data_IF_190042731996
#
_entry.id   IF_190042731996
#
_cell.length_a   1.000
_cell.length_b   1.000
_cell.length_c   1.000
_cell.angle_alpha   90.00
_cell.angle_beta   90.00
_cell.angle_gamma   90.00
#
_symmetry.space_group_name_H-M   'P 1'
#
loop_
_entity.id
_entity.type
_entity.pdbx_description
1 polymer ?
#
# COMPACT_ATOMS: atom_id res chain seq x y z
N UNK A 1 14.76 5.93 -17.34
CA UNK A 1 15.15 6.02 -16.68
C UNK A 1 16.84 6.06 -17.28
N UNK A 2 17.85 6.16 -16.57
CA UNK A 2 19.44 6.08 -16.44
C UNK A 2 19.42 5.37 -15.90
N UNK A 3 19.68 3.94 -16.18
CA UNK A 3 20.75 2.99 -15.39
C UNK A 3 21.65 3.03 -14.35
N UNK A 4 21.32 2.99 -13.33
CA UNK A 4 22.20 3.37 -12.09
C UNK A 4 23.35 2.79 -11.93
N UNK A 5 24.45 3.24 -11.80
CA UNK A 5 25.55 2.95 -12.36
C UNK A 5 26.39 1.78 -11.31
N UNK A 6 26.75 0.49 -11.65
CA UNK A 6 27.37 -0.47 -9.94
C UNK A 6 27.64 -0.20 -9.23
N UNK A 7 27.26 0.10 -7.94
CA UNK A 7 27.73 0.46 -7.01
C UNK A 7 28.41 -0.87 -6.07
N UNK A 8 29.68 -0.62 -5.47
CA UNK A 8 30.80 -2.10 -4.91
C UNK A 8 30.02 -2.30 -3.89
N UNK A 9 28.73 -2.72 -3.81
CA UNK A 9 27.47 -3.18 -2.75
C UNK A 9 28.51 -4.50 -2.05
N UNK A 10 28.72 -4.21 -0.84
CA UNK A 10 28.17 -5.11 0.44
C UNK A 10 27.19 -6.44 0.42
N UNK A 11 27.70 -7.86 -0.16
CA UNK A 11 27.03 -8.99 -0.38
C UNK A 11 25.54 -8.89 1.08
N UNK A 12 24.34 -8.19 0.63
CA UNK A 12 23.18 -8.22 1.54
C UNK A 12 23.49 -9.64 2.64
N UNK A 13 23.61 -10.63 2.08
CA UNK A 13 23.87 -12.01 3.13
C UNK A 13 25.02 -12.81 3.43
N UNK A 14 25.31 -12.72 4.32
CA UNK A 14 26.89 -12.83 4.53
C UNK A 14 26.37 -14.02 5.97
N UNK A 15 27.41 -15.22 5.61
CA UNK A 15 27.06 -16.56 6.95
C UNK A 15 28.21 -16.24 8.02
N UNK A 16 28.01 -16.43 9.11
CA UNK A 16 28.38 -16.01 10.43
C UNK A 16 29.66 -17.28 10.17
N UNK A 17 30.80 -16.73 10.28
CA UNK A 17 31.86 -17.66 10.55
C UNK A 17 31.84 -18.11 12.29
N UNK A 18 31.53 -19.03 12.54
CA UNK A 18 31.91 -19.61 13.99
C UNK A 18 30.73 -20.86 13.88
N UNK A 19 31.42 -21.82 14.73
CA UNK A 19 30.75 -23.32 15.15
C UNK A 19 30.37 -22.44 16.45
N UNK A 20 29.25 -22.42 17.08
CA UNK A 20 28.60 -22.36 18.16
C UNK A 20 27.51 -23.44 18.46
N UNK A 21 27.74 -24.43 19.05
CA UNK A 21 26.74 -24.90 19.75
C UNK A 21 25.06 -24.68 19.99
N UNK A 22 24.01 -24.94 19.22
CA UNK A 22 23.23 -24.15 18.53
C UNK A 22 22.24 -25.04 19.92
N UNK A 23 21.68 -24.18 20.77
CA UNK A 23 20.78 -24.34 21.58
C UNK A 23 19.29 -23.83 20.47
N UNK A 24 18.51 -24.59 20.29
CA UNK A 24 17.15 -24.31 19.44
C UNK A 24 16.96 -22.73 20.13
N UNK A 25 16.61 -21.74 18.89
CA UNK A 25 15.89 -20.74 19.12
C UNK A 25 14.65 -20.79 19.78
N UNK A 26 14.14 -19.89 20.93
CA UNK A 26 13.02 -19.71 21.42
C UNK A 26 11.74 -19.43 20.38
N UNK A 27 10.53 -20.01 20.59
CA UNK A 27 9.39 -19.97 19.35
C UNK A 27 9.19 -18.49 19.14
N UNK A 28 9.41 -17.80 17.85
CA UNK A 28 8.78 -16.67 17.74
C UNK A 28 8.00 -16.10 18.74
N UNK A 29 8.22 -14.80 19.50
CA UNK A 29 7.16 -14.12 20.20
C UNK A 29 6.00 -14.07 19.90
N UNK A 30 4.83 -14.05 20.06
CA UNK A 30 3.53 -13.77 19.58
C UNK A 30 3.10 -12.06 18.93
N UNK A 31 2.46 -12.00 18.12
CA UNK A 31 2.08 -10.63 17.51
C UNK A 31 2.19 -9.67 18.68
N UNK A 32 2.18 -8.23 18.83
CA UNK A 32 2.01 -7.47 19.85
C UNK A 32 0.32 -7.22 19.90
N UNK A 33 0.13 -6.71 20.80
CA UNK A 33 -1.59 -6.35 20.90
C UNK A 33 -1.67 -4.86 20.29
N UNK A 34 -2.25 -5.00 18.87
CA UNK A 34 -2.37 -3.82 18.24
C UNK A 34 -3.52 -2.85 19.13
N UNK A 35 -3.52 -1.68 18.87
CA UNK A 35 -4.47 -1.18 19.46
C UNK A 35 -5.51 -0.54 17.96
N UNK A 36 -6.75 -0.68 18.20
CA UNK A 36 -7.72 -0.15 17.61
C UNK A 36 -8.49 0.87 18.18
N UNK A 37 -7.94 1.75 17.49
CA UNK A 37 -8.63 3.69 17.84
C UNK A 37 -9.53 3.99 16.78
N UNK A 38 -9.47 3.33 15.83
CA UNK A 38 -10.77 3.57 14.23
C UNK A 38 -11.51 2.43 14.40
N UNK A 39 -12.81 2.36 15.11
CA UNK A 39 -13.47 1.55 14.80
C UNK A 39 -14.18 1.21 13.09
N UNK A 40 -14.18 -0.09 12.60
CA UNK A 40 -14.65 -0.35 10.66
C UNK A 40 -15.95 0.40 10.96
N UNK A 41 -16.11 0.92 9.77
CA UNK A 41 -17.00 1.36 9.19
C UNK A 41 -18.41 0.60 9.08
N UNK A 42 -19.64 0.92 9.18
CA UNK A 42 -20.75 0.30 8.55
C UNK A 42 -20.99 0.59 7.01
N UNK A 43 -20.74 -0.45 6.06
CA UNK A 43 -20.80 -0.20 4.60
C UNK A 43 -21.96 -0.85 3.96
N UNK A 44 -23.38 -0.80 5.03
CA UNK A 44 -24.29 -1.23 4.22
C UNK A 44 -25.04 -0.53 3.19
N UNK A 45 -25.09 0.78 3.56
CA UNK A 45 -25.74 1.45 2.31
C UNK A 45 -24.74 1.53 1.23
N UNK A 46 -23.11 0.69 0.96
CA UNK A 46 -22.93 0.57 -0.17
C UNK A 46 -22.59 -0.99 -0.84
N UNK A 47 -23.36 -1.88 -0.21
CA UNK A 47 -23.03 -3.07 -0.30
C UNK A 47 -23.22 -3.40 -1.81
N UNK A 48 -24.79 -2.95 -2.34
CA UNK A 48 -25.28 -3.78 -3.55
C UNK A 48 -24.66 -2.72 -4.90
N UNK A 49 -23.88 -1.72 -4.43
CA UNK A 49 -22.71 -0.35 -5.34
C UNK A 49 -24.13 -0.01 -5.97
N UNK A 50 -23.77 0.67 -7.24
CA UNK A 50 -24.90 1.20 -7.81
C UNK A 50 -25.10 1.42 -9.67
N UNK A 51 -23.96 0.33 -9.85
CA UNK A 51 -23.64 0.23 -11.34
C UNK A 51 -23.48 -1.42 -11.61
N UNK A 52 -24.74 -2.55 -11.10
CA UNK A 52 -24.75 -3.58 -10.74
C UNK A 52 -23.44 -4.56 -10.59
N UNK A 53 -22.63 -4.18 -9.95
CA UNK A 53 -21.13 -4.43 -9.44
C UNK A 53 -21.38 -4.04 -7.99
N UNK A 54 -21.30 -5.17 -7.11
CA UNK A 54 -21.38 -5.00 -5.31
C UNK A 54 -20.59 -4.16 -4.71
N UNK A 55 -20.70 -3.40 -3.86
CA UNK A 55 -19.38 -2.52 -3.72
C UNK A 55 -18.83 -1.95 -4.32
N UNK A 56 -19.27 -1.30 -5.47
CA UNK A 56 -18.92 -0.24 -6.51
C UNK A 56 -19.47 0.92 -6.61
N UNK A 57 -19.52 2.05 -6.21
CA UNK A 57 -20.20 3.06 -6.73
C UNK A 57 -19.54 3.74 -7.73
N UNK A 58 -20.56 4.46 -9.01
CA UNK A 58 -20.09 4.49 -10.05
C UNK A 58 -20.84 5.77 -10.50
N UNK A 59 -20.46 7.55 -10.52
CA UNK A 59 -21.11 8.43 -11.31
C UNK A 59 -20.39 8.99 -12.28
N UNK A 60 -20.98 9.76 -13.20
CA UNK A 60 -20.21 10.11 -14.54
C UNK A 60 -21.00 11.61 -14.63
N UNK A 61 -20.05 12.58 -14.67
CA UNK A 61 -20.82 13.88 -15.51
C UNK A 61 -20.95 14.42 -16.82
N UNK A 62 -21.56 15.25 -16.81
CA UNK A 62 -21.79 15.63 -18.35
C UNK A 62 -20.74 16.21 -19.31
N UNK A 63 -19.79 16.56 -18.40
CA UNK A 63 -18.60 17.06 -18.96
C UNK A 63 -17.42 15.94 -19.45
N UNK A 64 -16.82 15.83 -20.26
CA UNK A 64 -15.67 14.99 -20.92
C UNK A 64 -14.34 15.32 -19.88
N UNK A 65 -13.88 14.08 -19.37
CA UNK A 65 -13.10 14.36 -17.96
C UNK A 65 -12.19 12.89 -18.31
N UNK A 66 -11.10 12.50 -17.35
CA UNK A 66 -10.45 11.37 -16.89
C UNK A 66 -11.92 10.44 -15.76
N UNK A 67 -11.81 9.44 -16.18
CA UNK A 67 -11.90 8.57 -15.39
C UNK A 67 -11.28 7.97 -14.26
N UNK A 68 -11.61 8.38 -13.14
CA UNK A 68 -10.52 8.40 -11.69
C UNK A 68 -11.38 7.37 -10.76
N UNK A 69 -10.81 6.04 -10.49
CA UNK A 69 -11.23 5.22 -9.52
C UNK A 69 -10.27 4.89 -8.03
N UNK A 70 -10.63 5.07 -7.42
CA UNK A 70 -10.52 4.70 -5.79
C UNK A 70 -10.63 3.54 -5.59
N UNK A 71 -9.71 2.17 -5.38
CA UNK A 71 -10.19 1.14 -4.21
C UNK A 71 -9.99 1.44 -3.00
N UNK A 72 -10.10 0.72 -2.50
CA UNK A 72 -10.11 0.55 -0.89
C UNK A 72 -10.70 -1.31 -0.87
N UNK A 73 -10.28 -1.78 0.55
CA UNK A 73 -10.62 -3.08 1.01
C UNK A 73 -9.80 -3.83 -0.04
N UNK A 74 -8.69 -3.58 -0.59
CA UNK A 74 -8.14 -4.93 -1.07
C UNK A 74 -7.50 -6.17 -0.05
N UNK A 75 -7.56 -5.65 1.29
CA UNK A 75 -7.16 -6.42 2.42
C UNK A 75 -8.15 -5.87 3.41
N UNK A 76 -9.18 -6.91 4.08
CA UNK A 76 -10.43 -6.54 5.27
C UNK A 76 -9.70 -5.47 6.06
N UNK A 77 -8.54 -6.12 6.76
CA UNK A 77 -8.35 -5.52 7.93
C UNK A 77 -7.34 -3.79 7.75
N UNK A 78 -7.39 -3.39 6.59
CA UNK A 78 -7.22 -2.14 6.42
C UNK A 78 -8.19 -1.34 5.57
N UNK A 79 -8.92 -0.65 6.72
CA UNK A 79 -10.59 -0.43 6.38
C UNK A 79 -10.36 1.95 6.42
N UNK A 80 -9.35 2.00 6.64
CA UNK A 80 -9.34 3.37 7.03
C UNK A 80 -9.77 4.14 5.57
N UNK A 81 -9.03 3.46 4.71
CA UNK A 81 -9.58 4.25 3.24
C UNK A 81 -10.84 3.97 2.67
N UNK A 82 -11.80 2.80 3.48
CA UNK A 82 -12.95 2.61 3.61
C UNK A 82 -13.99 3.88 4.28
N UNK A 83 -13.49 4.16 5.55
CA UNK A 83 -14.01 5.21 6.23
C UNK A 83 -13.85 6.45 5.38
N UNK A 84 -12.62 6.90 4.60
CA UNK A 84 -12.78 7.98 3.80
C UNK A 84 -14.12 7.70 2.59
N UNK A 85 -14.01 6.78 2.26
CA UNK A 85 -14.52 6.55 1.11
C UNK A 85 -16.21 6.63 1.40
N UNK A 86 -16.57 5.93 2.47
CA UNK A 86 -17.96 6.46 3.12
C UNK A 86 -18.66 7.84 3.49
N UNK A 87 -17.13 8.85 4.05
CA UNK A 87 -17.50 9.86 4.38
C UNK A 87 -17.80 10.45 3.23
N UNK A 88 -17.07 10.59 1.88
CA UNK A 88 -17.40 10.94 0.74
C UNK A 88 -18.60 10.97 0.11
N UNK A 89 -19.28 9.83 0.02
CA UNK A 89 -20.13 9.22 -0.40
C UNK A 89 -21.28 9.41 0.38
N UNK A 90 -21.38 9.55 1.85
CA UNK A 90 -22.66 10.20 2.31
C UNK A 90 -22.63 11.71 1.92
N UNK A 91 -21.11 12.53 1.99
CA UNK A 91 -21.40 13.63 1.71
C UNK A 91 -21.65 14.37 0.23
N UNK A 92 -22.18 13.06 -0.59
CA UNK A 92 -22.63 13.29 -2.06
C UNK A 92 -21.92 13.52 -3.17
N UNK A 93 -20.42 13.56 -2.66
CA UNK A 93 -19.27 13.82 -3.85
C UNK A 93 -19.81 13.59 -5.47
N UNK A 94 -19.60 14.22 -6.13
CA UNK A 94 -19.77 14.15 -7.90
C UNK A 94 -18.81 14.48 -8.58
N UNK A 95 -18.28 13.74 -9.74
CA UNK A 95 -17.09 14.79 -10.33
C UNK A 95 -17.83 15.56 -11.16
N UNK A 96 -16.70 16.65 -11.15
CA UNK A 96 -16.93 17.77 -12.46
C UNK A 96 -16.79 17.65 -13.32
N UNK A 97 -16.11 16.78 -13.81
CA UNK A 97 -15.52 16.21 -15.20
C UNK A 97 -15.24 14.75 -15.10
N UNK A 98 -15.50 14.31 -15.88
CA UNK A 98 -15.19 12.32 -16.28
C UNK A 98 -16.27 11.48 -15.51
N UNK A 99 -15.33 10.26 -15.19
CA UNK A 99 -16.21 9.78 -14.18
C UNK A 99 -15.58 9.57 -12.66
N UNK A 100 -16.28 8.57 -11.94
CA UNK A 100 -15.47 8.30 -10.62
C UNK A 100 -16.36 7.51 -10.11
N UNK A 101 -15.08 6.17 -9.89
CA UNK A 101 -15.54 5.08 -9.28
C UNK A 101 -15.02 5.12 -7.87
N UNK A 102 -15.91 4.58 -6.75
CA UNK A 102 -15.23 4.13 -5.78
C UNK A 102 -15.32 2.77 -5.63
N UNK A 103 -14.82 2.08 -5.03
CA UNK A 103 -14.32 0.33 -5.26
C UNK A 103 -14.27 0.09 -3.76
N UNK A 104 -15.17 -0.37 -2.95
CA UNK A 104 -14.66 -1.24 -1.85
C UNK A 104 -14.82 -2.96 -1.92
N UNK A 105 -13.40 -3.32 -2.43
CA UNK A 105 -12.90 -4.62 -2.88
C UNK A 105 -13.28 -5.74 -2.31
N UNK A 106 -12.74 -5.79 -1.03
CA UNK A 106 -12.87 -7.30 -0.34
C UNK A 106 -14.24 -6.80 1.23
N UNK A 107 -15.08 -6.79 1.11
CA UNK A 107 -16.02 -6.31 1.77
C UNK A 107 -16.66 -7.49 2.46
N UNK A 108 -16.21 -9.02 2.31
CA UNK A 108 -16.69 -10.10 2.84
C UNK A 108 -15.09 -10.20 4.05
N UNK A 109 -14.00 -10.14 3.94
CA UNK A 109 -13.42 -9.97 4.21
C UNK A 109 -13.13 -9.14 5.63
N UNK A 110 -13.49 -7.76 5.42
CA UNK A 110 -14.03 -7.03 5.82
C UNK A 110 -14.80 -7.23 7.17
N UNK A 111 -15.94 -8.13 6.72
CA UNK A 111 -17.48 -8.17 7.56
C UNK A 111 -16.80 -9.21 8.82
N UNK A 112 -15.48 -9.73 8.51
CA UNK A 112 -15.11 -11.08 9.26
C UNK A 112 -13.75 -10.40 10.33
N UNK A 113 -14.05 -8.98 10.45
CA UNK A 113 -13.01 -8.38 11.29
C UNK A 113 -13.41 -8.89 13.13
N UNK A 114 -12.60 -9.17 13.61
CA UNK A 114 -12.35 -9.22 14.93
C UNK A 114 -11.27 -8.32 15.54
N UNK A 115 -11.89 -7.58 16.12
CA UNK A 115 -10.45 -6.70 17.40
C UNK A 115 -9.55 -7.37 18.28
N UNK A 116 -9.70 -8.94 18.34
CA UNK A 116 -9.17 -9.45 19.00
C UNK A 116 -8.42 -10.00 18.33
N UNK A 117 -8.51 -10.17 17.04
CA UNK A 117 -7.71 -10.55 16.01
C UNK A 117 -7.68 -10.02 14.58
N UNK A 118 -7.26 -8.90 14.99
CA UNK A 118 -7.49 -7.86 13.74
C UNK A 118 -6.96 -8.16 12.70
N UNK A 119 -5.74 -9.01 12.54
CA UNK A 119 -4.88 -9.66 11.47
C UNK A 119 -5.81 -10.53 10.52
N UNK A 120 -6.68 -11.21 11.14
CA UNK A 120 -7.14 -12.45 10.44
C UNK A 120 -8.15 -12.18 9.32
N UNK A 121 -8.47 -11.21 9.14
CA UNK A 121 -9.32 -10.54 8.36
C UNK A 121 -9.16 -9.57 7.04
N UNK A 122 -7.29 -10.26 6.95
CA UNK A 122 -6.97 -9.26 5.88
C UNK A 122 -7.69 -10.15 4.34
N UNK A 123 -8.02 -11.04 4.43
CA UNK A 123 -8.48 -12.48 3.00
C UNK A 123 -9.17 -13.17 3.82
N UNK A 124 -9.72 -13.83 2.66
CA UNK A 124 -10.75 -15.21 3.10
C UNK A 124 -9.64 -16.23 2.55
N UNK A 125 -9.34 -16.40 1.30
CA UNK A 125 -8.71 -17.49 0.41
C UNK A 125 -7.36 -16.75 0.38
N UNK A 126 -6.89 -15.86 -0.33
CA UNK A 126 -5.49 -15.06 -0.53
C UNK A 126 -5.40 -13.75 -0.74
N UNK A 127 -4.26 -13.62 -0.74
CA UNK A 127 -3.74 -11.71 -0.52
C UNK A 127 -4.35 -11.18 -2.50
N UNK A 128 -5.73 -10.56 -2.20
CA UNK A 128 -6.28 -10.03 -3.59
C UNK A 128 -5.28 -9.25 -4.35
N UNK A 129 -4.14 -8.52 -3.67
CA UNK A 129 -3.10 -7.43 -4.26
C UNK A 129 -2.12 -8.39 -5.08
N UNK A 130 -2.40 -9.82 -5.19
CA UNK A 130 -1.01 -10.80 -6.31
C UNK A 130 -1.90 -11.22 -7.15
N UNK A 131 -3.13 -10.95 -7.37
CA UNK A 131 -4.49 -12.10 -8.48
C UNK A 131 -4.12 -10.59 -9.59
N UNK A 132 -3.65 -9.51 -10.28
CA UNK A 132 -4.00 -8.96 -10.98
C UNK A 132 -2.84 -9.06 -12.16
N UNK A 133 -2.56 -10.28 -12.49
CA UNK A 133 -1.67 -10.52 -13.77
C UNK A 133 -2.86 -11.24 -14.70
N UNK A 134 -2.67 -10.85 -15.80
CA UNK A 134 -3.71 -11.36 -17.09
C UNK A 134 -3.99 -12.96 -17.42
N UNK A 135 -2.66 -13.73 -17.04
CA UNK A 135 -2.80 -14.85 -16.49
C UNK A 135 -3.65 -15.58 -15.20
N UNK A 136 -3.67 -14.90 -14.53
CA UNK A 136 -4.80 -14.96 -13.26
C UNK A 136 -5.98 -14.86 -13.13
N UNK A 137 -6.00 -13.58 -13.90
CA UNK A 137 -7.38 -13.37 -13.66
C UNK A 137 -8.15 -14.12 -14.78
N UNK A 138 -7.61 -14.37 -16.10
CA UNK A 138 -8.28 -15.43 -16.86
C UNK A 138 -8.08 -16.66 -16.99
N UNK A 139 -7.04 -16.86 -16.22
CA UNK A 139 -6.75 -18.74 -15.75
C UNK A 139 -8.12 -19.14 -15.47
N UNK A 140 -8.07 -20.48 -15.21
CA UNK A 140 -9.53 -21.50 -14.31
C UNK A 140 -9.73 -21.79 -12.59
N UNK A 141 -8.51 -21.16 -12.40
CA UNK A 141 -8.71 -21.32 -11.11
C UNK A 141 -9.31 -20.01 -10.42
N UNK A 142 -10.16 -20.74 -9.33
CA UNK A 142 -11.04 -19.56 -8.41
C UNK A 142 -10.72 -19.55 -6.88
N UNK A 143 -10.83 -18.66 -6.62
CA UNK A 143 -10.70 -18.29 -4.88
C UNK A 143 -11.82 -16.62 -4.80
N UNK A 144 -12.00 -16.81 -3.73
CA UNK A 144 -13.10 -15.57 -3.01
C UNK A 144 -12.57 -13.91 -3.68
N UNK A 145 -11.03 -13.88 -3.73
CA UNK A 145 -10.53 -12.80 -3.94
C UNK A 145 -9.83 -12.78 -5.29
N UNK A 146 -9.95 -13.76 -6.04
CA UNK A 146 -9.74 -13.67 -7.43
C UNK A 146 -11.27 -13.46 -8.33
N UNK A 147 -12.42 -14.01 -7.46
CA UNK A 147 -13.53 -14.08 -8.24
C UNK A 147 -14.02 -12.55 -8.13
N UNK A 148 -13.01 -11.81 -6.98
CA UNK A 148 -14.02 -10.61 -6.53
C UNK A 148 -13.23 -9.46 -7.83
N UNK A 149 -11.55 -10.03 -7.66
CA UNK A 149 -10.71 -9.31 -8.89
C UNK A 149 -11.47 -9.43 -9.88
N UNK A 150 -11.59 -10.30 -10.74
CA UNK A 150 -12.78 -10.72 -11.79
C UNK A 150 -14.36 -9.81 -12.03
N UNK A 151 -14.92 -9.47 -10.87
CA UNK A 151 -16.37 -8.75 -10.73
C UNK A 151 -15.69 -7.19 -11.01
N UNK A 152 -14.94 -6.51 -10.63
CA UNK A 152 -14.20 -5.21 -10.78
C UNK A 152 -13.43 -4.82 -11.68
N UNK A 153 -12.84 -5.98 -12.35
CA UNK A 153 -12.07 -5.79 -13.64
C UNK A 153 -12.76 -4.85 -15.21
N UNK A 154 -13.89 -4.68 -14.58
CA UNK A 154 -14.43 -4.20 -16.12
C UNK A 154 -14.02 -2.73 -15.91
N UNK A 155 -14.49 -1.78 -14.72
CA UNK A 155 -14.03 -0.59 -13.87
C UNK A 155 -12.27 -0.25 -14.38
N UNK A 156 -11.90 -1.77 -13.47
CA UNK A 156 -10.04 -1.25 -13.42
C UNK A 156 -9.65 -1.07 -15.06
N UNK A 157 -10.35 -1.60 -16.19
CA UNK A 157 -9.84 -1.14 -17.30
C UNK A 157 -10.23 -0.35 -17.96
N UNK A 158 -11.47 0.98 -17.04
CA UNK A 158 -11.77 1.84 -17.98
C UNK A 158 -10.78 2.66 -17.43
N UNK A 159 -10.17 2.98 -15.87
CA UNK A 159 -9.40 3.51 -15.42
C UNK A 159 -8.33 4.50 -15.88
N UNK A 160 -8.43 6.01 -16.14
CA UNK A 160 -7.06 6.65 -16.28
C UNK A 160 -6.69 6.82 -15.16
N UNK A 161 -7.34 7.15 -14.47
CA UNK A 161 -6.07 7.21 -12.94
C UNK A 161 -6.59 6.32 -11.63
N UNK A 162 -5.95 5.26 -11.15
CA UNK A 162 -6.17 4.87 -9.99
C UNK A 162 -5.10 4.96 -8.84
N UNK A 163 -5.86 4.85 -7.40
CA UNK A 163 -5.10 4.99 -6.13
C UNK A 163 -5.74 3.78 -5.63
N UNK A 164 -5.29 3.07 -5.12
CA UNK A 164 -5.01 2.16 -4.11
C UNK A 164 -5.09 2.12 -2.67
N UNK A 165 -5.87 1.86 -1.80
CA UNK A 165 -5.55 2.57 -0.56
C UNK A 165 -5.99 1.77 0.45
N UNK A 166 -4.64 1.64 1.19
CA UNK A 166 -4.09 0.84 2.00
C UNK A 166 -2.99 1.41 3.48
N UNK A 167 -2.96 0.88 4.37
CA UNK A 167 -2.25 1.11 5.55
C UNK A 167 -1.32 -0.08 5.61
N UNK A 168 -0.52 0.00 7.26
CA UNK A 168 1.03 -0.73 7.14
C UNK A 168 0.64 -1.40 8.77
N UNK A 169 0.62 -3.51 9.01
CA UNK A 169 0.71 -3.53 10.39
C UNK A 169 1.49 -2.92 11.44
N UNK A 170 2.66 -2.41 10.69
CA UNK A 170 3.92 -2.39 11.42
C UNK A 170 4.25 -0.86 11.20
N UNK A 171 4.72 -0.18 12.62
CA UNK A 171 4.67 1.29 11.92
C UNK A 171 5.33 1.46 11.55
N UNK A 172 5.20 2.72 10.67
CA UNK A 172 6.24 3.28 9.46
C UNK A 172 5.87 4.56 8.73
N UNK A 173 6.93 5.01 8.39
CA UNK A 173 6.31 6.51 7.78
C UNK A 173 5.41 6.57 6.13
N UNK A 174 4.07 6.90 6.47
CA UNK A 174 3.22 7.03 5.41
C UNK A 174 4.30 7.42 3.92
N UNK A 175 3.69 6.25 3.06
CA UNK A 175 4.17 6.32 1.52
C UNK A 175 3.63 5.87 0.63
N UNK A 176 4.11 6.57 -0.47
CA UNK A 176 3.25 6.33 -2.10
C UNK A 176 3.96 4.74 -2.94
N UNK A 177 3.24 4.02 -3.23
CA UNK A 177 4.20 3.00 -4.16
C UNK A 177 3.53 3.36 -4.95
N UNK A 178 4.70 3.68 -6.34
CA UNK A 178 3.95 4.18 -7.64
C UNK A 178 4.31 3.25 -8.75
N UNK A 179 4.74 1.90 -8.12
CA UNK A 179 5.49 1.27 -9.39
C UNK A 179 6.78 2.26 -9.88
N UNK A 180 7.50 0.95 -10.63
CA UNK A 180 9.18 1.80 -11.56
C UNK A 180 8.38 2.98 -13.01
N UNK A 181 6.62 3.17 -13.26
CA UNK A 181 6.57 3.98 -14.79
C UNK A 181 6.89 5.32 -14.21
N UNK A 182 7.23 6.04 -14.85
CA UNK A 182 7.47 7.37 -14.76
C UNK A 182 6.27 8.48 -14.44
N UNK A 183 4.75 8.17 -14.93
CA UNK A 183 3.55 8.28 -14.70
C UNK A 183 3.01 7.93 -13.42
N UNK A 184 3.42 7.02 -12.58
CA UNK A 184 3.06 6.68 -11.31
C UNK A 184 3.58 7.32 -10.46
N UNK A 185 5.01 7.66 -10.59
CA UNK A 185 5.81 8.64 -9.61
C UNK A 185 5.32 9.84 -10.15
N UNK A 186 4.79 10.51 -10.95
CA UNK A 186 4.33 12.06 -11.99
C UNK A 186 2.95 11.62 -10.81
N UNK A 187 2.04 10.80 -10.96
CA UNK A 187 0.90 10.94 -10.06
C UNK A 187 1.31 11.12 -8.60
N UNK A 188 2.20 9.83 -7.85
CA UNK A 188 2.44 10.31 -6.53
C UNK A 188 2.68 11.97 -5.91
N UNK A 189 3.53 12.25 -7.07
CA UNK A 189 4.14 13.67 -6.22
C UNK A 189 2.78 14.96 -7.12
N UNK A 190 2.44 14.53 -7.74
CA UNK A 190 1.37 15.26 -7.90
C UNK A 190 0.14 15.34 -6.75
N UNK A 191 -0.18 13.92 -6.02
CA UNK A 191 -0.86 13.90 -5.10
C UNK A 191 0.07 14.55 -3.57
N UNK A 192 0.91 14.41 -3.87
CA UNK A 192 1.88 15.03 -2.45
C UNK A 192 1.16 15.07 -1.09
N UNK A 193 0.76 13.75 -0.68
CA UNK A 193 0.49 13.51 0.79
C UNK A 193 1.33 12.83 1.55
N UNK A 194 2.07 12.37 0.97
CA UNK A 194 3.30 11.83 1.98
C UNK A 194 4.76 11.99 1.69
N UNK A 195 5.92 12.13 2.46
CA UNK A 195 7.21 12.70 2.03
C UNK A 195 7.50 11.58 1.43
N UNK A 196 7.39 10.64 1.19
CA UNK A 196 7.96 9.56 0.59
C UNK A 196 7.21 8.83 -0.70
N UNK A 197 7.83 8.61 -1.67
CA UNK A 197 7.78 7.87 -2.68
C UNK A 197 8.18 6.99 -2.89
N UNK A 198 7.84 5.62 -2.57
CA UNK A 198 8.62 4.33 -3.59
C UNK A 198 8.70 3.49 -4.72
N UNK A 199 9.20 3.35 -5.26
CA UNK A 199 9.27 3.35 -6.73
C UNK A 199 9.80 1.88 -6.50
N UNK A 200 9.05 0.51 -6.94
CA UNK A 200 9.41 -1.01 -7.14
C UNK A 200 8.91 -1.84 -7.99
N UNK A 201 9.34 -2.98 -8.14
CA UNK A 201 9.29 -3.54 -9.58
C UNK A 201 8.15 -4.65 -9.00
N UNK A 202 6.93 -4.19 -7.71
CA UNK A 202 6.07 -5.10 -7.11
C UNK A 202 6.73 -6.45 -6.20
N UNK A 203 5.67 -7.64 -6.21
CA UNK A 203 5.82 -8.61 -5.57
C UNK A 203 6.61 -9.80 -6.71
N UNK A 204 7.52 -10.81 -6.01
CA UNK A 204 7.47 -12.08 -6.90
C UNK A 204 6.23 -13.10 -6.80
N UNK A 205 5.69 -13.10 -5.54
CA UNK A 205 4.72 -14.16 -4.97
C UNK A 205 3.27 -13.43 -6.24
N UNK A 206 3.31 -12.31 -6.79
CA UNK A 206 1.81 -12.08 -7.70
C UNK A 206 1.86 -10.50 -7.96
N UNK A 207 0.85 -10.47 -9.31
CA UNK A 207 1.04 -8.77 -9.29
C UNK A 207 0.04 -7.98 -8.62
N UNK A 208 0.06 -6.98 -8.19
CA UNK A 208 -0.38 -6.18 -7.55
C UNK A 208 -1.62 -5.56 -8.04
N UNK A 209 -2.74 -4.73 -8.04
CA UNK A 209 -3.78 -4.19 -8.67
C UNK A 209 -3.10 -2.70 -9.37
N UNK A 210 -1.85 -1.82 -8.56
CA UNK A 210 -1.50 -0.83 -9.54
C UNK A 210 -0.26 -1.42 -10.37
N UNK A 211 0.25 -2.90 -10.36
CA UNK A 211 0.75 -3.37 -11.65
C UNK A 211 0.27 -3.87 -12.53
N UNK A 212 -0.74 -3.97 -12.75
CA UNK A 212 -1.60 -4.34 -13.62
C UNK A 212 -1.13 -3.91 -14.68
N UNK A 213 -1.71 -4.91 -16.12
CA UNK A 213 -1.04 -4.01 -17.86
C UNK A 213 -1.94 -2.75 -17.84
N UNK A 214 -2.85 -2.33 -17.91
CA UNK A 214 -3.44 -1.48 -17.69
C UNK A 214 -2.38 -0.29 -17.22
N UNK A 215 -1.90 -0.20 -15.80
CA UNK A 215 -0.82 0.30 -15.20
C UNK A 215 0.76 0.42 -15.68
N UNK A 216 0.96 -0.55 -15.80
CA UNK A 216 2.38 -1.25 -15.83
C UNK A 216 3.05 -0.90 -17.55
N UNK A 217 1.86 -1.55 -18.37
CA UNK A 217 2.44 -1.33 -20.23
C UNK A 217 2.66 0.21 -20.22
N UNK A 218 4.00 0.25 -21.36
CA UNK A 218 4.26 1.74 -21.77
C UNK A 218 3.15 1.87 -22.95
N UNK A 219 2.14 0.89 -23.47
CA UNK A 219 1.31 1.59 -24.68
C UNK A 219 0.32 2.11 -23.92
N UNK A 220 0.29 2.73 -22.38
CA UNK A 220 -1.14 3.27 -21.71
C UNK A 220 -0.73 4.23 -21.48
N UNK A 221 -1.77 5.67 -21.60
CA UNK A 221 -1.54 6.91 -20.60
C UNK A 221 -2.10 6.65 -18.96
N UNK A 222 -3.05 5.37 -18.74
CA UNK A 222 -3.48 5.14 -17.41
C UNK A 222 -2.51 5.10 -16.38
N UNK A 223 -2.26 5.23 -15.11
CA UNK A 223 -1.46 5.71 -13.84
C UNK A 223 -2.46 5.14 -12.74
N UNK A 224 -1.48 4.41 -12.03
CA UNK A 224 -1.65 4.14 -10.68
C UNK A 224 -0.82 4.14 -9.65
N UNK A 225 -1.25 4.37 -8.28
CA UNK A 225 -0.48 4.55 -7.17
C UNK A 225 -1.07 3.49 -5.89
N UNK A 226 -0.29 3.21 -4.94
CA UNK A 226 -0.73 2.90 -3.74
C UNK A 226 -0.43 3.50 -2.76
N UNK A 227 -1.39 4.06 -1.76
CA UNK A 227 -1.26 4.74 -0.58
C UNK A 227 -0.95 3.72 0.50
N UNK A 228 0.23 3.77 1.33
CA UNK A 228 0.51 3.39 2.31
C UNK A 228 0.21 4.54 3.08
N UNK A 229 -1.05 4.38 4.33
CA UNK A 229 -1.16 5.81 4.81
C UNK A 229 -0.66 5.92 6.31
N UNK A 230 -0.45 4.69 6.61
CA UNK A 230 0.57 4.56 7.99
C UNK A 230 -0.22 3.21 8.71
N UNK A 231 0.11 3.33 10.01
CA UNK A 231 0.05 2.00 10.40
C UNK A 231 -1.41 1.87 10.69
N UNK A 232 -2.11 0.51 10.70
CA UNK A 232 -3.80 0.18 10.46
C UNK A 232 -3.92 0.83 11.98
N UNK A 233 -5.60 1.08 12.12
CA UNK A 233 -6.43 1.75 13.02
C UNK A 233 -6.06 2.81 13.37
N UNK A 234 -5.36 3.38 13.54
CA UNK A 234 -4.76 4.97 13.70
C UNK A 234 -5.66 6.02 13.52
N UNK A 235 -5.76 6.85 14.29
CA UNK A 235 -6.17 7.93 13.75
C UNK A 235 -5.54 9.18 12.75
N UNK A 236 -3.92 8.97 12.97
CA UNK A 236 -3.30 9.49 11.69
C UNK A 236 -3.07 8.96 10.28
N UNK A 237 -3.30 7.67 10.63
CA UNK A 237 -3.43 7.03 9.53
C UNK A 237 -5.12 7.75 8.53
N UNK A 238 -6.12 7.36 9.22
CA UNK A 238 -7.11 8.32 8.94
C UNK A 238 -6.96 9.49 8.12
N UNK A 239 -6.18 10.75 8.86
CA UNK A 239 -5.98 11.94 8.33
C UNK A 239 -4.71 11.97 6.88
N UNK A 240 -3.84 10.98 7.12
CA UNK A 240 -3.60 11.15 5.73
C UNK A 240 -3.96 10.36 4.61
N UNK A 241 -5.15 9.92 4.76
CA UNK A 241 -5.98 8.84 3.88
C UNK A 241 -6.76 10.17 3.25
N UNK A 242 -7.28 10.90 4.34
CA UNK A 242 -7.87 11.70 3.63
C UNK A 242 -7.85 13.13 2.64
N UNK A 243 -6.16 13.41 3.39
CA UNK A 243 -5.60 14.11 2.73
C UNK A 243 -4.91 13.84 0.90
N UNK A 244 -5.00 12.40 0.96
CA UNK A 244 -4.30 11.44 -0.56
C UNK A 244 -5.42 11.66 -1.25
N UNK A 245 -6.60 11.61 -0.78
CA UNK A 245 -8.21 11.40 -1.43
C UNK A 245 -8.53 12.72 -2.09
N UNK A 246 -8.17 14.00 -1.03
CA UNK A 246 -8.75 14.58 -1.61
C UNK A 246 -7.81 15.64 -2.69
N UNK A 247 -6.59 15.42 -2.56
CA UNK A 247 -5.46 15.71 -3.47
C UNK A 247 -6.13 15.26 -4.71
N UNK A 248 -6.32 13.85 -4.81
CA UNK A 248 -6.34 13.20 -5.83
C UNK A 248 -7.63 13.75 -6.78
N UNK A 249 -8.67 13.98 -5.48
CA UNK A 249 -9.67 14.22 -6.57
C UNK A 249 -10.41 16.10 -6.88
N UNK A 250 -9.39 16.81 -6.33
CA UNK A 250 -9.25 17.83 -6.17
C UNK A 250 -9.33 18.54 -7.93
N UNK A 251 -8.73 17.98 -9.02
CA UNK A 251 -9.04 18.59 -10.32
C UNK A 251 -9.86 17.75 -10.85
N UNK A 252 -10.82 16.83 -10.60
CA UNK A 252 -11.62 16.45 -10.95
C UNK A 252 -12.61 16.31 -10.53
N UNK A 253 -13.04 16.57 -9.22
CA UNK A 253 -14.25 16.37 -7.88
C UNK A 253 -14.63 17.80 -7.70
N UNK A 254 -15.66 18.53 -7.43
CA UNK A 254 -16.14 19.42 -6.59
C UNK A 254 -16.26 18.86 -5.15
N UNK A 255 -15.72 18.95 -4.36
CA UNK A 255 -15.89 19.14 -2.78
C UNK A 255 -17.22 19.64 -2.50
N UNK A 256 -18.48 19.05 -2.20
CA UNK A 256 -19.26 19.71 -1.68
C UNK A 256 -19.01 20.30 -0.57
N UNK A 257 -19.66 21.29 -0.10
CA UNK A 257 -19.75 22.21 1.30
C UNK A 257 -19.27 22.05 2.75
N UNK A 258 -20.27 20.50 2.86
CA UNK A 258 -20.05 19.82 3.96
C UNK A 258 -19.09 18.58 4.59
N UNK A 259 -18.17 18.20 3.32
CA UNK A 259 -16.91 17.44 3.48
C UNK A 259 -16.15 18.42 3.67
N UNK A 260 -15.74 20.20 2.65
CA UNK A 260 -14.77 21.06 3.28
C UNK A 260 -14.71 21.50 4.78
N UNK A 261 -16.13 21.77 5.02
CA UNK A 261 -15.96 21.54 6.77
C UNK A 261 -15.77 20.88 7.62
N UNK A 262 -15.44 19.41 7.27
CA UNK A 262 -15.35 18.28 8.42
C UNK A 262 -13.91 18.19 8.15
N UNK A 263 -13.21 18.38 6.94
CA UNK A 263 -12.25 17.73 6.89
C UNK A 263 -11.11 19.49 6.58
N UNK A 264 -11.81 20.68 6.88
CA UNK A 264 -10.97 21.83 7.30
C UNK A 264 -10.77 21.97 8.63
N UNK A 265 -11.51 21.63 9.77
CA UNK A 265 -10.90 21.49 10.81
C UNK A 265 -9.56 20.73 11.33
N UNK A 266 -9.64 19.80 10.58
CA UNK A 266 -8.12 19.26 10.53
C UNK A 266 -7.00 19.74 9.93
N UNK A 267 -6.93 20.83 9.19
CA UNK A 267 -6.41 22.00 8.35
C UNK A 267 -5.38 22.62 10.00
N UNK A 268 -6.20 22.76 10.96
CA UNK A 268 -5.05 23.26 11.95
C UNK A 268 -4.02 22.41 12.51
N UNK A 269 -4.15 21.03 12.40
CA UNK A 269 -3.31 19.86 13.03
C UNK A 269 -2.03 19.71 12.15
N UNK A 270 -2.32 19.81 10.64
CA UNK A 270 -1.80 19.27 9.57
C UNK A 270 -1.16 20.58 8.51
N UNK A 271 -1.64 21.61 8.53
CA UNK A 271 -0.80 22.44 7.47
C UNK A 271 0.40 22.57 8.19
N UNK A 272 1.42 21.88 8.37
CA UNK A 272 2.77 22.54 8.34
C UNK A 272 3.33 22.33 7.07
N UNK A 273 3.29 23.21 6.17
CA UNK A 273 3.45 23.04 5.12
C UNK A 273 4.84 22.23 4.87
N UNK A 274 5.14 21.11 4.01
CA UNK A 274 6.16 20.07 3.97
C UNK A 274 7.23 20.96 3.87
N UNK A 275 7.90 21.39 4.82
CA UNK A 275 9.40 22.28 4.46
C UNK A 275 10.38 21.22 3.87
N UNK A 276 10.22 20.07 3.87
CA UNK A 276 11.06 18.85 3.84
C UNK A 276 10.51 18.72 2.19
N UNK A 277 11.55 18.07 0.74
CA UNK A 277 11.45 18.18 -0.55
C UNK A 277 10.96 16.61 -0.36
N UNK A 278 10.02 16.55 -0.93
CA UNK A 278 9.56 14.58 -1.18
C UNK A 278 10.41 14.01 -1.80
N UNK A 279 10.70 12.40 -1.46
CA UNK A 279 11.95 11.62 -1.39
C UNK A 279 11.51 11.00 -2.95
N UNK A 280 11.76 10.95 -3.74
CA UNK A 280 11.67 9.53 -4.62
C UNK A 280 12.89 8.15 -4.40
N UNK A 281 12.84 7.41 -3.76
CA UNK A 281 13.16 6.02 -3.31
C UNK A 281 12.93 5.38 -4.10
N UNK A 282 13.94 4.36 -4.90
CA UNK A 282 14.07 3.07 -5.49
C UNK A 282 14.29 2.02 -4.78
N UNK A 283 13.34 1.17 -4.72
CA UNK A 283 13.60 -0.15 -4.16
C UNK A 283 15.13 -1.11 -5.04
N UNK A 284 15.89 -1.35 -4.04
CA UNK A 284 17.22 -2.19 -5.15
C UNK A 284 17.43 -3.45 -4.49
N UNK A 285 17.02 -4.41 -3.58
CA UNK A 285 16.98 -5.39 -2.94
C UNK A 285 15.61 -5.61 -2.43
N UNK A 286 14.79 -6.89 -1.90
CA UNK A 286 14.02 -7.48 -1.77
C UNK A 286 15.03 -8.75 -0.60
N UNK A 287 14.81 -8.24 0.74
CA UNK A 287 15.30 -9.63 1.75
C UNK A 287 13.93 -10.73 2.22
N UNK A 288 14.21 -11.63 1.94
CA UNK A 288 13.06 -12.74 2.06
C UNK A 288 13.90 -13.72 3.34
N UNK A 289 12.86 -13.69 4.51
CA UNK A 289 13.34 -15.22 5.49
C UNK A 289 13.02 -15.93 4.93
N UNK A 290 14.75 -17.10 4.93
CA UNK A 290 14.40 -17.90 4.22
C UNK A 290 14.81 -19.24 5.53
N UNK A 291 14.50 -19.10 6.83
CA UNK A 291 14.15 -19.83 8.37
C UNK A 291 12.92 -19.22 9.10
N UNK A 292 12.64 -19.71 9.80
CA UNK A 292 12.07 -19.49 10.91
C UNK A 292 12.31 -18.87 12.19
N UNK A 293 13.48 -18.64 11.68
CA UNK A 293 14.80 -17.80 13.10
C UNK A 293 15.33 -16.59 12.68
N UNK A 294 14.01 -16.11 11.46
CA UNK A 294 14.39 -14.82 11.08
C UNK A 294 14.46 -13.47 12.13
N UNK A 295 15.36 -12.87 12.53
CA UNK A 295 15.28 -11.75 13.71
C UNK A 295 16.17 -10.49 13.35
N UNK A 296 15.09 -9.57 13.76
CA UNK A 296 15.94 -8.03 13.11
C UNK A 296 16.46 -8.07 14.51
N UNK A 297 17.74 -7.32 14.74
CA UNK A 297 18.68 -6.58 15.69
C UNK A 297 18.31 -5.56 16.42
N UNK A 298 17.18 -4.81 16.04
CA UNK A 298 15.91 -3.70 15.96
C UNK A 298 14.95 -3.80 15.71
N UNK A 299 14.12 -2.95 16.33
CA UNK A 299 12.81 -2.39 16.21
C UNK A 299 12.55 -1.73 15.20
N UNK A 300 13.04 -1.99 13.94
CA UNK A 300 12.89 -0.76 12.71
C UNK A 300 11.68 -0.73 12.15
N UNK A 301 11.68 0.78 11.66
CA UNK A 301 10.23 1.57 10.86
C UNK A 301 10.40 1.90 9.61
N UNK A 302 9.80 1.55 8.97
CA UNK A 302 9.42 1.62 8.00
C UNK A 302 9.74 3.42 7.37
N UNK A 303 10.58 3.42 6.49
CA UNK A 303 11.14 4.88 6.37
C UNK A 303 12.38 5.40 7.40
N UNK A 304 12.78 4.37 8.05
CA UNK A 304 14.27 4.36 8.97
C UNK A 304 15.67 4.14 7.48
N UNK A 305 16.79 5.43 7.83
CA UNK A 305 17.84 5.29 7.00
C UNK A 305 18.85 4.91 7.66
N UNK A 306 19.68 4.04 7.18
CA UNK A 306 20.87 3.11 7.55
C UNK A 306 21.93 4.18 7.01
N UNK A 307 23.14 4.77 7.94
CA UNK A 307 23.58 5.75 7.00
C UNK A 307 25.05 5.07 6.52
N UNK A 308 25.21 3.79 7.13
CA UNK A 308 26.40 3.07 7.03
C UNK A 308 26.20 1.84 6.46
N UNK A 309 26.57 1.53 5.26
CA UNK A 309 26.72 0.52 4.68
C UNK A 309 27.00 -1.32 5.60
N UNK A 310 27.05 -2.25 5.30
CA UNK A 310 27.28 -2.94 6.12
C UNK A 310 26.85 -3.04 7.28
N UNK A 311 26.16 -2.45 7.93
CA UNK A 311 25.21 -2.11 8.85
C UNK A 311 24.42 -3.58 9.30
N UNK A 312 24.59 -4.57 10.63
CA UNK A 312 24.06 -5.15 10.85
C UNK A 312 22.53 -5.13 10.96
N UNK A 313 21.48 -5.82 10.09
CA UNK A 313 19.57 -5.53 10.54
C UNK A 313 19.29 -6.43 10.89
N UNK A 314 19.36 -7.71 10.66
CA UNK A 314 18.48 -8.90 10.87
C UNK A 314 19.51 -10.19 10.87
N UNK A 315 19.41 -11.26 11.89
CA UNK A 315 19.96 -12.67 11.32
C UNK A 315 18.66 -13.46 10.93
N UNK A 316 19.05 -14.79 10.32
CA UNK A 316 18.35 -15.02 9.70
C UNK A 316 18.99 -16.75 9.89
N UNK A 317 18.88 -17.76 10.69
CA UNK A 317 19.68 -18.56 10.93
C UNK A 317 21.35 -17.97 11.33
N UNK A 318 21.64 -18.81 10.29
CA UNK A 318 23.87 -18.09 10.53
C UNK A 318 23.95 -17.47 9.86
N UNK A 319 22.91 -16.86 8.93
CA UNK A 319 23.48 -15.73 7.95
C UNK A 319 23.09 -14.14 9.09
N UNK A 320 23.32 -13.56 8.58
CA UNK A 320 23.46 -12.03 8.80
C UNK A 320 23.12 -11.27 7.50
N UNK A 321 21.88 -10.01 7.69
CA UNK A 321 21.17 -9.28 6.59
C UNK A 321 22.30 -7.83 6.96
N UNK A 322 22.56 -7.52 6.07
CA UNK A 322 23.21 -6.15 6.24
C UNK A 322 23.09 -5.64 4.90
N UNK A 323 23.22 -3.63 5.51
CA UNK A 323 22.78 -2.92 4.32
C UNK A 323 24.15 -2.49 3.29
N UNK A 324 23.74 -2.81 2.00
CA UNK A 324 24.37 -2.98 0.63
C UNK A 324 25.12 -1.50 0.44
N UNK A 325 24.82 -0.34 1.29
CA UNK A 325 25.28 0.65 0.47
C UNK A 325 24.58 1.70 1.96
N UNK A 326 25.47 3.15 1.63
CA UNK A 326 25.22 4.47 2.71
C UNK A 326 23.84 4.94 2.49
N UNK A 327 23.04 5.15 3.12
CA UNK A 327 21.61 6.20 3.18
C UNK A 327 20.53 4.88 2.67
N UNK A 328 20.61 3.79 3.55
CA UNK A 328 19.82 2.64 2.60
C UNK A 328 18.81 3.00 3.47
N UNK A 329 17.53 2.85 2.86
CA UNK A 329 16.15 3.07 3.56
C UNK A 329 15.39 1.93 3.89
N UNK A 330 14.90 1.83 4.70
CA UNK A 330 14.06 0.49 5.05
C UNK A 330 12.65 0.60 4.34
N UNK A 331 12.04 -0.21 3.51
CA UNK A 331 10.34 0.06 2.99
C UNK A 331 9.52 -1.30 3.93
N UNK A 332 8.93 -0.50 4.78
CA UNK A 332 7.94 -1.34 5.31
C UNK A 332 8.55 -3.09 5.67
N UNK A 333 9.42 -3.16 6.88
CA UNK A 333 9.82 -4.06 7.29
C UNK A 333 8.41 -4.26 7.98
N UNK A 334 8.51 -6.26 7.74
CA UNK A 334 8.03 -7.23 8.69
C UNK A 334 8.40 -7.50 9.93
N UNK A 335 8.17 -7.17 10.58
CA UNK A 335 8.92 -7.74 12.30
C UNK A 335 9.33 -9.09 12.55
N UNK A 336 8.21 -9.77 11.94
CA UNK A 336 7.80 -11.23 12.58
C UNK A 336 7.48 -11.71 11.00
N UNK A 337 8.80 -11.74 10.08
CA UNK A 337 8.24 -12.67 9.09
C UNK A 337 8.39 -14.08 8.69
N UNK A 338 7.17 -14.90 8.37
CA UNK A 338 7.17 -15.93 8.48
C UNK A 338 8.30 -16.82 7.33
N UNK A 339 9.18 -18.38 7.42
CA UNK A 339 9.83 -18.67 6.37
C UNK A 339 9.00 -18.29 4.98
N UNK A 340 9.68 -17.81 3.87
CA UNK A 340 9.38 -17.71 2.55
C UNK A 340 8.98 -16.02 2.44
N UNK A 341 8.43 -15.58 3.45
CA UNK A 341 7.62 -14.12 3.29
C UNK A 341 8.86 -12.68 3.52
N UNK A 342 8.45 -11.96 2.53
CA UNK A 342 9.03 -10.50 2.25
C UNK A 342 9.22 -10.34 3.84
N UNK A 343 10.78 -10.12 4.59
CA UNK A 343 11.09 -9.43 5.76
C UNK A 343 11.16 -8.10 5.45
N UNK A 344 12.01 -7.70 4.70
CA UNK A 344 12.16 -6.27 4.18
C UNK A 344 12.36 -5.41 2.71
N UNK A 345 12.35 -4.32 2.28
CA UNK A 345 13.06 -4.31 1.07
C UNK A 345 13.78 -2.81 1.45
N UNK A 346 14.78 -3.01 0.85
CA UNK A 346 15.96 -1.36 0.94
C UNK A 346 15.76 -0.80 -0.65
N UNK A 347 16.22 0.72 0.21
CA UNK A 347 15.74 1.24 -0.86
C UNK A 347 16.85 2.63 -0.93
N UNK A 348 17.43 3.43 -2.30
CA UNK A 348 18.00 4.52 -2.30
C UNK A 348 17.60 5.78 -2.70
N UNK A 349 17.64 6.67 -2.85
CA UNK A 349 17.48 7.79 -2.92
C UNK A 349 17.61 8.16 -4.72
N UNK A 350 16.62 8.41 -5.36
CA UNK A 350 17.26 8.96 -6.94
C UNK A 350 17.27 10.42 -6.66
N UNK A 351 17.67 11.26 -7.70
CA UNK A 351 17.69 12.97 -7.10
C UNK A 351 16.78 13.07 -8.05
#
# INVERSE_FOLDING_TARGET
MKHLPPVDAVPIRTRRRGVFMETLPPPPAPLPRFKVEVPPPDLSAWREGNCGIPGVMHFESRRVGPHVVVVCLIHGNEYTGAIVMDELLRARIRPATGRLSVIFANIGALAQFDPERPVASRFIDEDMNRVWSENTLHGARSSHELDRARQILPVIHTADILMDLHSMLWPGRPLILSGRAARGITLAQQIGATKLIVADDGHADGTRLIDFARFSSPHTQARACLLEAGQHWQVQTLHTARRAVRALLRPSCLLTGNIQKTWEVEKTIAETPPTTRMRCMVVTDLVRAQSSRFTFVSPFCGGDIIAQRGTLLARDGDDEIRTPYDDCMLVMPNLRPGRGQTALRLARHVP
#
